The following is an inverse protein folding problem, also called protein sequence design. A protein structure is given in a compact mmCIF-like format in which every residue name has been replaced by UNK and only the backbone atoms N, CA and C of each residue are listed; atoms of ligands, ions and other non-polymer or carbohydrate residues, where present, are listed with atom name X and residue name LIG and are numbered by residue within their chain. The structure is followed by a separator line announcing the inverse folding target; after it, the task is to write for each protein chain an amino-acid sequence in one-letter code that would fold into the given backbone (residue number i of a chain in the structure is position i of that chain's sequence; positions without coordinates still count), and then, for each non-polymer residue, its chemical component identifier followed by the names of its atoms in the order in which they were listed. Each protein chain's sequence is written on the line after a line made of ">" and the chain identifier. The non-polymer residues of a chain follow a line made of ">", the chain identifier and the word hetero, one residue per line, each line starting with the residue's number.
data_IF_681818923238
#
_entry.id   IF_681818923238
#
_cell.length_a   1.000
_cell.length_b   1.000
_cell.length_c   1.000
_cell.angle_alpha   90.00
_cell.angle_beta   90.00
_cell.angle_gamma   90.00
#
_symmetry.space_group_name_H-M   'P 1'
#
loop_
_entity.id
_entity.type
_entity.pdbx_description
1 polymer ?
#
# COMPACT_ATOMS: atom_id res chain seq x y z
N UNK A 1 49.63 -6.54 40.11
CA UNK A 1 50.23 -7.82 39.09
C UNK A 1 49.49 -8.88 38.62
N UNK A 2 48.01 -8.94 37.91
CA UNK A 2 47.94 -8.71 36.44
C UNK A 2 46.92 -8.36 35.55
N UNK A 3 46.40 -7.31 35.48
CA UNK A 3 46.14 -7.30 33.71
C UNK A 3 45.15 -8.37 33.19
N UNK A 4 43.60 -7.98 33.37
CA UNK A 4 43.25 -7.12 32.45
C UNK A 4 42.58 -8.08 31.07
N UNK A 5 41.32 -8.04 30.50
CA UNK A 5 40.82 -8.97 29.16
C UNK A 5 40.31 -10.01 28.96
N UNK A 6 39.13 -10.34 28.79
CA UNK A 6 38.27 -10.51 27.39
C UNK A 6 37.06 -11.06 28.38
N UNK A 7 36.15 -10.52 28.18
CA UNK A 7 35.02 -10.05 27.69
C UNK A 7 33.53 -10.97 26.86
N UNK A 8 32.84 -9.60 27.25
CA UNK A 8 31.17 -10.45 26.84
C UNK A 8 30.24 -11.59 27.03
N UNK A 9 29.82 -11.42 27.93
CA UNK A 9 28.32 -11.32 28.48
C UNK A 9 27.86 -11.63 29.56
N UNK A 10 27.28 -10.30 29.70
CA UNK A 10 26.80 -9.57 30.95
C UNK A 10 26.14 -8.36 31.08
N UNK A 11 25.26 -8.84 30.11
CA UNK A 11 23.77 -7.94 30.13
C UNK A 11 22.73 -8.42 29.13
N UNK A 12 21.78 -8.65 29.45
CA UNK A 12 20.66 -9.68 28.78
C UNK A 12 20.54 -10.71 29.80
N UNK A 13 19.70 -10.44 30.90
CA UNK A 13 18.72 -11.90 31.44
C UNK A 13 18.09 -11.55 32.69
N UNK A 14 17.37 -10.55 32.81
CA UNK A 14 16.70 -10.67 33.86
C UNK A 14 15.25 -9.52 33.54
N UNK A 15 14.16 -10.00 32.14
CA UNK A 15 12.74 -9.79 32.19
C UNK A 15 12.18 -11.02 32.73
N UNK A 16 11.62 -11.05 33.69
CA UNK A 16 10.92 -12.44 34.10
C UNK A 16 9.33 -11.66 33.85
N UNK A 17 8.62 -11.22 33.22
CA UNK A 17 7.03 -11.51 32.59
C UNK A 17 6.27 -12.65 33.20
N UNK A 18 5.58 -12.49 33.69
CA UNK A 18 4.32 -13.28 34.37
C UNK A 18 3.42 -13.10 33.65
N UNK A 19 3.09 -14.19 33.03
CA UNK A 19 1.83 -15.12 32.74
C UNK A 19 0.77 -14.53 32.38
N UNK A 20 -0.21 -13.86 31.41
CA UNK A 20 -1.15 -13.76 30.94
C UNK A 20 -1.11 -13.42 29.27
N UNK A 21 -0.20 -14.09 28.66
CA UNK A 21 0.22 -13.62 27.23
C UNK A 21 -1.11 -13.89 25.90
N UNK A 22 -1.35 -13.23 25.71
CA UNK A 22 -2.58 -13.13 23.95
C UNK A 22 -1.78 -13.36 23.09
N UNK A 23 -1.69 -14.55 22.27
CA UNK A 23 -1.12 -15.05 21.20
C UNK A 23 -1.26 -14.38 19.78
N UNK A 24 -1.46 -13.14 19.79
CA UNK A 24 -1.56 -12.38 18.48
C UNK A 24 -0.15 -11.45 18.73
N UNK A 25 0.71 -11.73 18.82
CA UNK A 25 1.71 -10.78 18.93
C UNK A 25 3.31 -10.99 17.96
N UNK A 26 2.86 -11.90 17.16
CA UNK A 26 3.71 -12.56 16.45
C UNK A 26 3.56 -12.26 14.85
N UNK A 27 2.75 -11.90 14.35
CA UNK A 27 2.63 -11.45 13.02
C UNK A 27 2.51 -9.88 12.41
N UNK A 28 2.95 -8.72 13.66
CA UNK A 28 2.53 -7.40 13.13
C UNK A 28 3.58 -6.59 13.22
N UNK A 29 4.95 -7.13 14.10
CA UNK A 29 6.09 -6.30 14.20
C UNK A 29 7.10 -7.02 13.02
N UNK A 30 7.05 -6.50 12.07
CA UNK A 30 8.23 -6.82 10.75
C UNK A 30 8.76 -5.08 11.02
N UNK A 31 9.94 -4.43 11.35
CA UNK A 31 10.57 -3.81 11.21
C UNK A 31 10.68 -2.61 11.60
N UNK A 32 10.27 -2.38 13.22
CA UNK A 32 10.58 -0.92 13.93
C UNK A 32 11.42 -1.41 15.19
N UNK A 33 12.26 -0.90 15.38
CA UNK A 33 13.70 -1.14 16.49
C UNK A 33 13.44 -0.49 17.82
N UNK A 34 12.19 0.19 18.20
CA UNK A 34 11.96 1.31 18.53
C UNK A 34 10.00 1.27 19.73
N UNK A 35 10.21 1.22 20.96
CA UNK A 35 9.49 1.12 22.56
C UNK A 35 8.35 1.25 21.79
N UNK A 36 7.40 0.15 22.75
CA UNK A 36 6.34 0.42 22.92
C UNK A 36 5.72 1.50 24.34
N UNK A 37 4.92 2.16 23.38
CA UNK A 37 4.23 3.38 24.40
C UNK A 37 3.42 2.67 25.55
N UNK A 38 4.03 2.49 26.68
CA UNK A 38 3.02 2.31 27.99
C UNK A 38 2.63 3.45 28.26
N UNK A 39 1.13 4.00 28.28
CA UNK A 39 0.47 4.78 29.10
C UNK A 39 -0.16 4.39 30.07
N UNK A 40 0.89 4.67 31.17
CA UNK A 40 -0.36 4.65 32.49
C UNK A 40 -0.77 5.94 32.89
N UNK A 41 -2.30 5.35 32.42
CA UNK A 41 -3.35 6.25 32.86
C UNK A 41 -3.77 5.83 34.08
N UNK A 42 -3.99 6.12 35.02
CA UNK A 42 -4.35 6.08 36.96
C UNK A 42 -5.30 5.02 36.53
N UNK A 43 -6.36 5.22 35.47
CA UNK A 43 -7.74 4.39 35.50
C UNK A 43 -7.39 2.95 34.18
N UNK A 44 -6.87 3.16 33.49
CA UNK A 44 -6.60 2.11 32.77
C UNK A 44 -5.15 1.74 32.28
N UNK A 45 -4.78 0.11 33.11
CA UNK A 45 -3.52 -0.29 33.20
C UNK A 45 -3.53 -1.26 31.96
N UNK A 46 -3.67 -0.42 30.43
CA UNK A 46 -3.56 -1.54 29.22
C UNK A 46 -2.26 -1.09 28.18
N UNK A 47 -1.56 -1.57 28.02
CA UNK A 47 -0.51 -1.35 27.14
C UNK A 47 -1.04 -1.11 25.56
N UNK A 48 -0.87 -0.09 25.04
CA UNK A 48 -1.48 0.43 24.08
C UNK A 48 -0.74 0.36 22.45
N UNK A 49 -0.88 0.08 21.65
CA UNK A 49 0.21 0.16 20.45
C UNK A 49 -0.25 1.13 19.31
N UNK A 50 0.32 2.06 18.98
CA UNK A 50 0.56 3.65 18.23
C UNK A 50 -0.82 3.26 17.29
N UNK A 51 -0.41 2.11 16.72
CA UNK A 51 -1.55 1.96 15.28
C UNK A 51 -3.39 1.57 15.92
N UNK A 52 -3.34 1.47 17.40
CA UNK A 52 -4.67 1.19 17.78
C UNK A 52 -5.15 2.11 18.67
N UNK A 53 -3.79 3.34 19.25
CA UNK A 53 -4.22 4.90 19.89
C UNK A 53 -4.68 5.25 18.39
N UNK A 54 -3.94 5.53 17.31
CA UNK A 54 -4.54 6.20 15.79
C UNK A 54 -5.83 6.23 15.65
N UNK A 55 -6.21 4.55 15.81
CA UNK A 55 -7.55 4.66 15.36
C UNK A 55 -8.60 5.56 16.19
N UNK A 56 -8.16 5.50 17.75
CA UNK A 56 -8.93 5.98 18.65
C UNK A 56 -9.29 6.93 18.36
N UNK A 57 -8.78 8.02 18.00
CA UNK A 57 -8.31 9.24 17.75
C UNK A 57 -8.66 10.50 16.47
N UNK A 58 -8.98 9.31 15.36
CA UNK A 58 -8.95 9.76 14.17
C UNK A 58 -10.20 10.92 14.14
N UNK A 59 -11.47 10.58 15.13
CA UNK A 59 -12.63 11.42 15.04
C UNK A 59 -12.46 12.58 16.23
N UNK A 60 -11.37 12.49 16.61
CA UNK A 60 -11.13 13.50 17.78
C UNK A 60 -10.27 14.95 17.65
N UNK A 61 -10.91 15.91 17.14
CA UNK A 61 -9.87 16.93 16.78
C UNK A 61 -7.98 17.39 17.19
N UNK A 62 -7.50 18.17 16.39
CA UNK A 62 -6.55 18.19 17.42
C UNK A 62 -6.39 19.29 18.81
N UNK A 63 -5.37 18.99 19.82
CA UNK A 63 -5.79 19.70 20.92
C UNK A 63 -6.83 19.38 21.71
N UNK A 64 -7.75 18.41 20.99
CA UNK A 64 -9.57 18.16 22.24
C UNK A 64 -9.52 16.52 22.16
N UNK A 65 -8.03 15.86 21.81
CA UNK A 65 -8.25 14.46 22.04
C UNK A 65 -7.98 14.00 23.16
N UNK A 66 -8.97 12.96 23.53
CA UNK A 66 -9.12 12.18 24.74
C UNK A 66 -9.59 10.75 24.54
N UNK A 67 -8.36 9.80 25.48
CA UNK A 67 -9.03 8.62 25.83
C UNK A 67 -10.24 8.41 25.57
N UNK A 68 -10.47 7.35 24.67
CA UNK A 68 -11.55 6.69 24.53
C UNK A 68 -12.57 6.45 25.09
N UNK A 69 -11.84 5.30 25.99
CA UNK A 69 -12.00 4.63 27.28
C UNK A 69 -12.50 5.35 28.35
N UNK A 70 -11.70 6.27 28.75
CA UNK A 70 -11.86 6.68 30.29
C UNK A 70 -12.61 8.18 30.39
N UNK A 71 -12.22 8.60 29.06
CA UNK A 71 -12.73 10.51 28.48
C UNK A 71 -12.06 11.91 29.49
N UNK A 72 -11.35 10.80 30.07
CA UNK A 72 -11.16 11.75 31.03
C UNK A 72 -8.94 12.25 30.71
N UNK A 73 -8.38 11.58 30.17
CA UNK A 73 -6.83 11.80 29.99
C UNK A 73 -6.64 12.30 28.33
N UNK A 74 -6.48 13.65 28.69
CA UNK A 74 -6.13 14.55 26.95
C UNK A 74 -4.47 14.17 26.86
N UNK A 75 -4.41 13.95 25.30
CA UNK A 75 -3.14 13.95 24.99
C UNK A 75 -2.13 15.64 24.84
N UNK A 76 -0.78 15.57 25.45
CA UNK A 76 -0.13 14.56 24.16
C UNK A 76 0.37 13.34 25.46
N UNK A 77 0.38 12.32 24.70
CA UNK A 77 1.20 10.53 25.26
C UNK A 77 2.73 10.98 25.87
N UNK A 78 3.18 10.50 27.07
CA UNK A 78 4.53 11.06 27.67
C UNK A 78 4.77 9.54 27.40
N UNK A 79 6.12 8.93 27.41
CA UNK A 79 6.75 8.33 27.03
C UNK A 79 7.41 8.11 28.82
N UNK A 80 7.59 6.59 29.42
CA UNK A 80 7.35 6.77 31.04
C UNK A 80 9.42 6.33 31.05
N UNK A 81 10.09 5.92 30.25
CA UNK A 81 11.26 5.47 30.36
C UNK A 81 12.09 6.88 30.11
N UNK A 82 11.84 7.62 28.95
CA UNK A 82 12.39 8.98 28.54
C UNK A 82 12.03 10.37 29.01
N UNK A 83 10.92 10.08 29.27
CA UNK A 83 10.31 10.79 29.89
C UNK A 83 9.71 11.79 28.32
N UNK A 84 9.68 11.83 27.27
CA UNK A 84 9.53 12.36 25.67
C UNK A 84 8.03 12.37 25.88
N UNK A 85 7.52 13.46 25.32
CA UNK A 85 6.24 13.76 24.95
C UNK A 85 6.17 13.33 23.32
N UNK A 86 4.89 12.28 23.15
CA UNK A 86 4.40 12.61 22.08
C UNK A 86 3.54 13.62 21.66
N UNK A 87 3.82 14.23 20.91
CA UNK A 87 2.66 15.44 20.73
C UNK A 87 1.22 15.37 20.03
N UNK A 88 0.38 15.62 20.17
CA UNK A 88 -1.24 15.13 19.44
C UNK A 88 -1.00 15.18 18.33
N UNK A 89 -0.26 15.75 17.64
CA UNK A 89 0.06 16.09 16.03
C UNK A 89 0.40 14.48 15.24
N UNK A 90 1.14 14.02 16.31
CA UNK A 90 1.63 12.69 15.58
C UNK A 90 0.71 11.68 15.16
N UNK A 91 -0.96 12.02 15.78
CA UNK A 91 -1.84 11.09 15.61
C UNK A 91 -2.88 11.47 14.49
N UNK A 92 -3.35 10.41 13.27
CA UNK A 92 -4.14 10.99 11.88
C UNK A 92 -5.72 11.78 12.54
N UNK A 93 -5.45 12.96 12.29
CA UNK A 93 -6.87 13.73 12.14
C UNK A 93 -7.10 13.59 11.09
N UNK A 94 -8.72 13.47 11.18
CA UNK A 94 -9.71 13.29 9.84
C UNK A 94 -9.51 14.32 8.95
N UNK A 95 -9.19 15.55 9.39
CA UNK A 95 -9.20 16.69 8.36
C UNK A 95 -7.63 16.54 7.43
N UNK A 96 -6.91 15.78 8.15
CA UNK A 96 -5.92 16.07 6.74
C UNK A 96 -6.16 14.67 6.09
N UNK A 97 -6.72 13.94 6.27
CA UNK A 97 -6.84 12.61 5.11
C UNK A 97 -8.03 13.08 4.55
N UNK A 98 -8.98 14.27 4.62
CA UNK A 98 -9.83 14.99 3.81
C UNK A 98 -8.75 15.83 3.09
N UNK A 99 -8.46 16.55 3.46
CA UNK A 99 -7.55 17.46 2.62
C UNK A 99 -6.56 16.21 1.76
N UNK A 100 -6.13 15.51 2.20
CA UNK A 100 -5.86 14.16 1.07
C UNK A 100 -6.20 13.73 0.08
N UNK A 101 -7.52 13.57 0.40
CA UNK A 101 -8.47 13.16 -0.81
C UNK A 101 -9.19 14.55 -1.52
N UNK A 102 -9.51 15.09 -1.22
CA UNK A 102 -10.10 16.47 -2.06
C UNK A 102 -8.98 16.92 -2.50
N UNK A 103 -7.75 16.96 -2.27
CA UNK A 103 -6.95 17.82 -2.71
C UNK A 103 -6.31 19.40 -2.57
N UNK A 104 -7.01 19.26 -1.15
CA UNK A 104 -6.77 21.14 -0.55
C UNK A 104 -5.65 21.29 0.08
N UNK A 105 -4.47 21.43 -1.11
CA UNK A 105 -2.82 21.85 -0.77
C UNK A 105 -2.65 22.23 0.26
N UNK A 106 -3.69 23.52 0.68
CA UNK A 106 -3.36 24.46 1.48
C UNK A 106 -3.46 23.77 2.94
N UNK A 107 -4.47 22.93 3.16
CA UNK A 107 -4.84 22.45 4.48
C UNK A 107 -3.42 21.07 4.92
N UNK A 108 -3.25 20.40 3.72
CA UNK A 108 -2.46 19.55 3.60
C UNK A 108 -1.03 20.44 4.26
N UNK A 109 -0.29 21.29 3.46
CA UNK A 109 1.01 22.52 4.01
C UNK A 109 0.91 22.74 5.87
N UNK A 110 -0.48 23.55 5.67
CA UNK A 110 -0.60 23.45 7.74
C UNK A 110 -0.54 22.40 7.93
N UNK A 111 -1.20 21.38 7.90
CA UNK A 111 -0.82 19.93 8.62
C UNK A 111 0.42 19.39 8.60
N UNK A 112 1.11 19.27 7.37
CA UNK A 112 2.98 19.19 7.66
C UNK A 112 3.38 20.21 8.51
N UNK A 113 2.81 21.76 8.74
CA UNK A 113 3.77 22.48 9.19
C UNK A 113 3.74 22.04 10.94
N UNK A 114 2.18 22.09 10.83
CA UNK A 114 1.63 21.09 12.27
C UNK A 114 2.69 20.08 12.93
N UNK A 115 3.42 19.19 12.21
CA UNK A 115 4.20 18.13 12.65
C UNK A 115 3.39 16.62 12.37
N UNK A 116 2.29 16.78 11.30
CA UNK A 116 1.59 15.55 11.46
C UNK A 116 2.61 14.24 10.79
N UNK A 117 2.04 13.30 11.82
CA UNK A 117 2.92 11.77 10.68
C UNK A 117 2.07 11.48 9.48
N UNK A 118 2.63 11.62 8.55
CA UNK A 118 2.46 11.55 7.04
C UNK A 118 2.44 10.42 6.74
N UNK A 119 3.05 9.45 7.61
CA UNK A 119 2.72 7.33 7.23
C UNK A 119 1.72 6.95 8.18
N UNK A 120 1.36 7.71 9.05
CA UNK A 120 -0.03 7.38 9.86
C UNK A 120 -1.07 6.85 8.87
N UNK A 121 -1.92 5.80 9.31
CA UNK A 121 -2.94 5.31 8.77
C UNK A 121 -4.52 5.54 9.67
N UNK A 122 -5.26 5.29 8.46
CA UNK A 122 -6.93 5.98 8.96
C UNK A 122 -7.21 4.37 9.32
N UNK A 123 -8.58 4.08 9.72
CA UNK A 123 -9.54 3.26 10.01
C UNK A 123 -9.70 2.10 8.99
N UNK A 124 -9.51 2.40 7.90
CA UNK A 124 -9.48 1.44 6.51
C UNK A 124 -7.74 0.78 6.79
N UNK A 125 -6.87 1.35 7.17
CA UNK A 125 -5.34 1.24 6.77
C UNK A 125 -4.85 2.27 6.08
N UNK A 126 -6.18 2.96 5.54
CA UNK A 126 -5.64 4.14 4.07
C UNK A 126 -4.22 5.15 4.57
N UNK A 127 -3.24 5.25 3.95
CA UNK A 127 -2.24 6.57 4.21
C UNK A 127 -3.10 7.69 3.45
N UNK A 128 -1.99 8.74 3.51
CA UNK A 128 -2.56 10.21 2.64
C UNK A 128 -2.10 10.18 1.66
N UNK A 129 -0.77 9.24 1.26
CA UNK A 129 -0.26 8.96 0.11
C UNK A 129 -1.31 8.00 -1.11
N UNK A 130 -1.97 7.11 -0.15
CA UNK A 130 -2.93 6.53 -0.81
C UNK A 130 -3.63 7.36 -1.77
N UNK A 131 -4.82 7.85 -0.49
CA UNK A 131 -6.03 8.82 -0.69
C UNK A 131 -5.47 9.76 -1.70
N UNK A 132 -4.64 10.35 -1.82
CA UNK A 132 -4.48 11.78 -2.75
C UNK A 132 -3.97 10.45 -4.45
N UNK A 133 -3.22 9.68 -4.13
CA UNK A 133 -3.12 8.49 -5.67
C UNK A 133 -4.04 8.86 -6.31
N UNK A 134 -5.32 7.97 -5.06
CA UNK A 134 -6.36 7.60 -5.47
C UNK A 134 -7.31 8.54 -6.07
N UNK A 135 -7.41 9.86 -5.73
CA UNK A 135 -7.81 11.03 -5.75
C UNK A 135 -7.40 12.08 -7.11
N UNK A 136 -5.96 11.81 -7.66
CA UNK A 136 -5.61 12.25 -8.99
C UNK A 136 -4.52 13.82 -8.42
N UNK A 137 -4.52 13.74 -7.09
CA UNK A 137 -3.93 15.31 -7.02
C UNK A 137 -2.78 15.15 -6.53
N UNK A 138 -1.85 15.50 -7.97
CA UNK A 138 -0.70 15.45 -7.96
C UNK A 138 0.10 16.56 -7.55
N UNK A 139 -0.45 17.73 -7.02
CA UNK A 139 0.18 18.51 -5.94
C UNK A 139 0.58 18.16 -4.62
N UNK A 140 -0.69 17.58 -4.51
CA UNK A 140 -0.82 16.66 -2.90
C UNK A 140 0.08 15.33 -2.60
N UNK A 141 0.41 14.96 -3.96
CA UNK A 141 1.51 13.25 -3.98
C UNK A 141 2.64 13.67 -3.84
N UNK A 142 2.98 14.96 -4.97
CA UNK A 142 4.68 15.70 -4.76
C UNK A 142 4.94 16.01 -3.62
N UNK A 143 3.96 16.89 -2.97
CA UNK A 143 4.63 17.33 -1.39
C UNK A 143 4.15 16.30 0.02
N UNK A 144 3.69 15.20 -0.28
CA UNK A 144 3.39 14.10 0.73
C UNK A 144 4.43 13.41 0.84
N UNK A 145 5.51 12.52 -1.27
CA UNK A 145 6.56 12.26 -1.07
C UNK A 145 7.95 12.93 -0.31
N UNK A 146 8.14 14.37 -0.80
CA UNK A 146 8.39 15.46 -0.24
C UNK A 146 8.69 15.67 1.37
N UNK A 147 7.46 15.00 1.97
CA UNK A 147 7.64 15.27 3.52
C UNK A 147 8.04 14.00 3.82
N UNK A 148 8.47 12.92 3.21
CA UNK A 148 9.18 11.39 3.71
C UNK A 148 7.84 9.99 3.83
N UNK A 149 6.39 10.08 2.61
CA UNK A 149 5.95 9.37 2.80
C UNK A 149 5.93 8.22 2.09
N UNK A 150 5.73 6.94 3.03
CA UNK A 150 6.12 5.71 2.20
C UNK A 150 5.44 5.79 0.78
N UNK A 151 6.56 5.80 -0.22
CA UNK A 151 5.70 5.23 -1.42
C UNK A 151 5.50 3.77 -1.95
N UNK A 152 5.74 2.70 -0.72
CA UNK A 152 5.30 1.48 -1.14
C UNK A 152 4.72 1.24 0.39
N UNK A 153 3.91 2.18 0.97
CA UNK A 153 2.93 1.55 1.96
C UNK A 153 1.97 0.68 1.58
N UNK A 154 1.81 -0.67 2.42
CA UNK A 154 0.94 -1.97 1.62
C UNK A 154 -0.08 -1.98 3.07
N UNK A 155 -0.49 -0.84 3.45
CA UNK A 155 -0.79 -0.65 4.53
C UNK A 155 -2.79 -1.13 4.70
N UNK A 156 -3.41 -1.52 3.49
CA UNK A 156 -4.76 -1.49 3.15
C UNK A 156 -5.16 -2.86 3.18
N UNK A 157 -6.05 -4.00 3.87
CA UNK A 157 -6.49 -4.83 4.21
C UNK A 157 -5.86 -5.90 2.74
N UNK A 158 -6.22 -5.27 1.85
CA UNK A 158 -5.78 -5.86 0.51
C UNK A 158 -4.38 -6.04 -0.11
N UNK A 159 -3.16 -4.98 0.76
CA UNK A 159 -2.57 -4.74 0.25
C UNK A 159 -1.64 -3.90 -0.88
N UNK A 160 -2.96 -3.10 -1.02
CA UNK A 160 -2.98 -1.96 -2.12
C UNK A 160 -1.65 -0.98 -2.00
N UNK A 161 -0.95 -0.56 -3.14
CA UNK A 161 -0.21 0.35 -3.10
C UNK A 161 -0.48 1.76 -3.34
N UNK A 162 0.22 3.26 -3.48
CA UNK A 162 0.01 4.12 -3.69
C UNK A 162 0.20 4.20 -5.33
N UNK A 163 1.01 3.19 -5.96
CA UNK A 163 0.83 3.30 -7.26
C UNK A 163 -0.36 2.31 -8.05
N UNK A 164 -0.65 1.21 -7.29
CA UNK A 164 -1.91 0.54 -7.63
C UNK A 164 -2.89 1.43 -7.41
N UNK A 165 -3.10 2.20 -6.62
CA UNK A 165 -4.22 3.59 -6.76
C UNK A 165 -4.36 4.21 -7.74
N UNK A 166 -3.41 4.91 -8.59
CA UNK A 166 -3.18 5.74 -8.79
C UNK A 166 -3.31 4.94 -10.46
N UNK A 167 -2.94 3.77 -10.69
CA UNK A 167 -3.18 2.81 -11.85
C UNK A 167 -4.40 2.12 -11.84
N UNK A 168 -5.37 2.21 -11.05
CA UNK A 168 -6.76 1.77 -10.79
C UNK A 168 -7.58 2.80 -11.78
N UNK A 169 -7.08 4.08 -11.09
CA UNK A 169 -8.53 5.18 -11.14
C UNK A 169 -7.66 6.27 -12.67
N UNK A 170 -6.91 5.74 -13.64
CA UNK A 170 -5.61 6.53 -14.42
C UNK A 170 -5.48 7.79 -13.63
N UNK A 171 -4.90 7.54 -12.78
CA UNK A 171 -3.83 8.79 -12.49
C UNK A 171 -2.69 9.08 -12.94
N UNK A 172 -2.57 9.23 -14.65
CA UNK A 172 -1.01 8.81 -14.79
C UNK A 172 0.14 9.94 -14.86
N UNK A 173 -0.53 11.31 -13.92
CA UNK A 173 0.52 12.46 -13.36
C UNK A 173 1.09 11.55 -11.93
N UNK A 174 0.17 11.35 -11.27
CA UNK A 174 0.75 10.74 -10.29
C UNK A 174 1.06 9.18 -10.12
N UNK A 175 1.02 8.53 -11.39
CA UNK A 175 1.62 7.47 -11.43
C UNK A 175 3.10 7.42 -11.77
N UNK A 176 2.92 8.76 -12.73
CA UNK A 176 4.42 8.89 -12.93
C UNK A 176 5.29 9.65 -11.67
N UNK A 177 4.95 10.54 -11.24
CA UNK A 177 5.80 10.91 -9.71
C UNK A 177 6.00 9.97 -8.59
N UNK A 178 4.87 8.46 -8.58
CA UNK A 178 5.17 7.29 -7.49
C UNK A 178 6.50 6.68 -8.37
N UNK A 179 6.49 6.52 -9.53
CA UNK A 179 7.59 5.79 -10.47
C UNK A 179 8.99 6.57 -10.45
N UNK A 180 9.10 8.04 -10.55
CA UNK A 180 10.06 8.49 -10.64
C UNK A 180 10.69 8.85 -8.74
N UNK A 181 9.72 8.56 -8.18
CA UNK A 181 10.45 8.70 -6.67
C UNK A 181 10.22 6.87 -6.31
N UNK A 182 10.27 5.89 -7.08
CA UNK A 182 10.96 4.65 -7.00
C UNK A 182 9.95 3.87 -6.07
N UNK A 183 8.78 4.09 -6.28
CA UNK A 183 7.62 2.75 -6.16
C UNK A 183 7.88 1.67 -6.94
N UNK A 184 7.50 0.24 -6.24
CA UNK A 184 7.48 -0.89 -6.83
C UNK A 184 6.67 -1.30 -7.36
N UNK A 185 6.74 -1.15 -9.35
CA UNK A 185 6.44 -1.95 -10.21
C UNK A 185 5.40 -2.89 -10.44
N UNK A 186 6.18 -4.05 -9.60
CA UNK A 186 5.59 -5.53 -9.77
C UNK A 186 5.23 -5.60 -8.09
N UNK A 187 4.73 -4.58 -7.18
CA UNK A 187 4.06 -4.29 -5.69
C UNK A 187 2.44 -5.46 -5.97
N UNK A 188 2.53 -6.36 -4.91
CA UNK A 188 1.62 -7.61 -5.28
C UNK A 188 0.82 -7.24 -3.93
N UNK A 189 -1.08 -7.74 -4.27
CA UNK A 189 -1.97 -7.55 -3.75
C UNK A 189 -1.83 -8.67 -2.91
N UNK A 190 -2.91 -8.78 -1.92
CA UNK A 190 -3.21 -10.55 -1.60
C UNK A 190 -3.52 -11.44 -2.43
N UNK A 191 -4.12 -10.62 -3.08
CA UNK A 191 -4.76 -11.56 -4.80
C UNK A 191 -3.50 -11.48 -5.44
N UNK A 192 -2.46 -11.16 -5.48
CA UNK A 192 -1.67 -11.24 -6.40
C UNK A 192 -1.64 -10.31 -7.47
N UNK A 193 -2.56 -9.12 -7.45
CA UNK A 193 -2.39 -8.12 -8.32
C UNK A 193 -1.26 -7.07 -8.62
N UNK A 194 -1.03 -6.78 -9.33
CA UNK A 194 0.26 -5.60 -9.85
C UNK A 194 -0.42 -4.68 -10.57
N UNK A 195 0.41 -3.35 -9.99
CA UNK A 195 -0.11 -2.21 -10.71
C UNK A 195 -0.48 -2.24 -12.05
N UNK A 196 0.24 -2.79 -13.02
CA UNK A 196 0.30 -3.37 -14.69
C UNK A 196 -1.09 -4.23 -14.42
N UNK A 197 -1.74 -4.89 -13.98
CA UNK A 197 -3.14 -6.13 -14.05
C UNK A 197 -3.99 -4.96 -13.35
N UNK A 198 -4.14 -4.14 -12.67
CA UNK A 198 -5.08 -2.99 -12.31
C UNK A 198 -5.53 -2.15 -13.48
N UNK A 199 -4.46 -1.74 -13.96
CA UNK A 199 -4.42 -0.81 -15.44
C UNK A 199 -5.20 -1.72 -16.55
N UNK A 200 -4.52 -2.51 -16.82
CA UNK A 200 -5.22 -3.55 -17.81
C UNK A 200 -6.75 -3.96 -17.57
N UNK A 201 -6.72 -4.33 -16.10
CA UNK A 201 -8.71 -4.69 -15.85
C UNK A 201 -9.10 -3.46 -16.14
N UNK A 202 -8.95 -2.47 -15.51
CA UNK A 202 -9.57 -0.89 -15.92
C UNK A 202 -9.87 -0.67 -16.86
N UNK A 203 -9.30 -1.05 -18.08
CA UNK A 203 -8.87 -0.33 -19.48
C UNK A 203 -8.32 1.10 -19.66
N UNK A 204 -6.83 1.18 -18.44
CA UNK A 204 -6.36 2.75 -18.39
C UNK A 204 -5.51 2.10 -19.46
N UNK A 205 -5.64 2.30 -20.90
CA UNK A 205 -4.30 2.38 -21.11
C UNK A 205 -3.34 3.17 -21.22
N UNK A 206 -3.13 4.37 -21.13
CA UNK A 206 -2.18 5.87 -20.85
C UNK A 206 -1.36 5.09 -19.34
N UNK A 207 -2.10 4.25 -18.36
CA UNK A 207 -1.71 4.05 -17.36
C UNK A 207 -0.73 2.69 -17.86
N UNK A 208 -1.08 1.53 -18.58
CA UNK A 208 -0.30 0.50 -18.70
C UNK A 208 0.70 0.85 -19.84
N UNK A 209 0.94 2.00 -20.99
CA UNK A 209 1.71 2.74 -21.44
C UNK A 209 3.06 2.65 -20.41
N UNK A 210 2.59 3.75 -19.70
CA UNK A 210 2.99 4.19 -18.66
C UNK A 210 3.88 3.19 -17.89
N UNK A 211 3.39 1.99 -17.17
CA UNK A 211 4.18 1.35 -16.25
C UNK A 211 4.38 0.34 -17.45
N UNK A 212 4.41 -0.30 -18.71
CA UNK A 212 5.57 -0.56 -19.44
C UNK A 212 6.68 -0.54 -19.40
N UNK A 213 6.62 0.84 -19.83
CA UNK A 213 7.51 1.36 -20.04
C UNK A 213 8.63 1.66 -18.97
N UNK A 214 8.06 1.72 -18.03
CA UNK A 214 9.12 1.76 -16.60
C UNK A 214 9.48 0.69 -16.46
N UNK A 215 9.30 -0.87 -16.80
CA UNK A 215 9.18 -2.00 -16.59
C UNK A 215 8.62 -2.72 -15.75
N UNK A 216 7.53 -2.66 -16.01
CA UNK A 216 6.55 -3.70 -15.27
C UNK A 216 6.65 -4.56 -15.83
N UNK A 217 6.38 -6.11 -14.85
CA UNK A 217 6.41 -7.17 -15.43
C UNK A 217 5.26 -7.56 -16.45
N UNK A 218 5.32 -7.60 -17.36
CA UNK A 218 4.29 -8.23 -18.40
C UNK A 218 3.25 -8.92 -17.83
N UNK A 219 3.92 -10.49 -17.30
CA UNK A 219 3.35 -11.49 -17.47
C UNK A 219 3.17 -11.98 -15.92
N UNK A 220 3.03 -11.30 -15.01
CA UNK A 220 2.54 -10.83 -13.62
C UNK A 220 1.58 -11.77 -13.05
N UNK A 221 1.43 -12.75 -13.45
CA UNK A 221 -0.39 -13.57 -12.87
C UNK A 221 -0.53 -13.51 -12.03
N UNK A 222 -2.23 -13.23 -11.52
CA UNK A 222 -2.47 -13.12 -10.46
C UNK A 222 -2.60 -14.27 -9.47
N UNK A 223 -2.43 -14.68 -8.43
CA UNK A 223 -2.05 -15.71 -7.52
C UNK A 223 -3.65 -16.48 -7.52
N UNK A 224 -5.17 -15.77 -7.47
CA UNK A 224 -6.03 -16.74 -7.15
C UNK A 224 -6.28 -17.27 -8.19
N UNK A 225 -6.16 -16.85 -9.88
CA UNK A 225 -6.15 -17.83 -10.97
C UNK A 225 -5.66 -18.16 -11.58
N UNK A 226 -4.30 -17.76 -12.21
CA UNK A 226 -3.13 -17.32 -13.08
C UNK A 226 -3.44 -15.95 -14.23
N UNK A 227 -4.74 -15.75 -14.10
CA UNK A 227 -5.17 -14.67 -15.04
C UNK A 227 -3.63 -13.70 -14.99
N UNK A 228 -2.99 -13.45 -16.66
CA UNK A 228 -2.02 -12.54 -16.51
C UNK A 228 -2.79 -11.06 -16.96
N UNK A 229 -2.01 -9.76 -17.44
CA UNK A 229 -2.23 -8.88 -18.00
C UNK A 229 -3.11 -8.89 -19.46
N UNK A 230 -2.45 -9.94 -20.47
CA UNK A 230 -2.85 -10.22 -21.73
C UNK A 230 -4.23 -11.14 -21.56
N UNK A 231 -4.68 -12.18 -20.84
CA UNK A 231 -5.35 -12.89 -20.66
C UNK A 231 -6.55 -11.86 -20.14
N UNK A 232 -6.20 -10.94 -19.17
CA UNK A 232 -7.59 -9.93 -18.88
C UNK A 232 -7.81 -9.15 -19.47
N UNK A 233 -6.70 -8.46 -21.00
CA UNK A 233 -7.22 -7.15 -21.83
C UNK A 233 -7.84 -7.97 -23.05
N UNK A 234 -7.74 -9.36 -23.21
CA UNK A 234 -8.34 -10.11 -23.92
C UNK A 234 -9.80 -10.92 -24.17
N UNK A 235 -10.25 -11.15 -22.72
CA UNK A 235 -10.80 -11.23 -21.98
C UNK A 235 -12.00 -10.52 -21.45
N UNK A 236 -11.32 -8.98 -21.50
CA UNK A 236 -12.48 -7.95 -21.12
C UNK A 236 -13.18 -6.83 -22.81
N UNK A 237 -12.31 -7.75 -23.56
CA UNK A 237 -12.17 -7.22 -24.86
C UNK A 237 -11.48 -5.36 -25.27
N UNK A 238 -10.13 -5.03 -24.54
CA UNK A 238 -9.25 -4.30 -24.45
C UNK A 238 -8.40 -4.59 -25.29
N UNK A 239 -9.15 -3.92 -26.63
CA UNK A 239 -8.31 -4.09 -28.15
C UNK A 239 -6.65 -3.50 -27.72
N UNK A 240 -7.42 -1.66 -27.45
CA UNK A 240 -6.07 -1.58 -27.09
C UNK A 240 -4.06 -1.18 -26.18
N UNK A 241 -5.01 -2.19 -24.91
CA UNK A 241 -4.47 -2.88 -24.14
C UNK A 241 -3.49 -3.84 -24.31
N UNK A 242 -4.31 -4.69 -25.06
CA UNK A 242 -3.97 -5.93 -25.70
C UNK A 242 -3.07 -5.55 -26.85
N UNK A 243 -3.03 -5.00 -27.79
CA UNK A 243 -1.99 -4.32 -29.06
C UNK A 243 -1.18 -4.02 -28.42
N UNK A 244 -0.92 -3.18 -27.01
CA UNK A 244 0.01 -2.46 -26.63
C UNK A 244 1.41 -3.76 -26.03
N UNK A 245 0.37 -4.95 -25.12
CA UNK A 245 1.03 -6.32 -24.38
C UNK A 245 1.22 -6.83 -25.72
N UNK A 246 0.56 -7.25 -26.70
CA UNK A 246 1.26 -7.53 -27.72
C UNK A 246 3.10 -7.60 -28.35
N UNK A 247 2.93 -5.96 -28.59
CA UNK A 247 3.56 -5.77 -29.36
C UNK A 247 4.94 -5.56 -28.33
N UNK A 248 4.61 -5.38 -26.69
CA UNK A 248 6.07 -5.66 -26.03
C UNK A 248 6.57 -6.59 -25.98
N UNK A 249 5.55 -7.88 -26.34
CA UNK A 249 6.29 -8.96 -26.34
C UNK A 249 5.72 -9.87 -24.63
N UNK A 250 4.74 -9.30 -24.31
CA UNK A 250 3.98 -9.96 -23.22
C UNK A 250 3.43 -11.61 -23.73
N UNK A 251 3.51 -12.79 -23.13
CA UNK A 251 3.22 -14.30 -23.08
C UNK A 251 2.19 -14.29 -24.01
N UNK A 252 1.78 -14.50 -24.99
CA UNK A 252 0.49 -14.59 -25.94
C UNK A 252 0.18 -16.17 -25.40
N UNK A 253 0.84 -17.25 -25.36
CA UNK A 253 -0.03 -18.67 -24.99
C UNK A 253 -0.01 -18.88 -23.37
N UNK A 254 0.06 -17.83 -22.35
CA UNK A 254 0.07 -17.91 -20.88
C UNK A 254 -1.22 -18.42 -20.46
N UNK A 255 -1.01 -19.19 -19.93
CA UNK A 255 -2.40 -20.59 -19.57
C UNK A 255 -2.81 -19.97 -17.89
N UNK A 256 -4.31 -19.86 -18.07
CA UNK A 256 -4.64 -19.50 -16.50
C UNK A 256 -4.97 -20.39 -15.80
N UNK A 257 -4.41 -21.22 -14.53
CA UNK A 257 -4.27 -22.02 -13.60
C UNK A 257 -5.37 -22.84 -13.08
N UNK A 258 -6.33 -21.95 -13.17
CA UNK A 258 -7.86 -22.59 -13.15
C UNK A 258 -8.23 -23.68 -13.80
N UNK A 259 -8.34 -23.22 -14.99
CA UNK A 259 -8.87 -23.82 -16.10
C UNK A 259 -8.16 -24.05 -17.70
N UNK A 260 -6.75 -24.03 -17.65
CA UNK A 260 -6.31 -23.50 -18.52
C UNK A 260 -6.17 -22.79 -19.57
N UNK A 261 -6.77 -21.66 -19.87
CA UNK A 261 -7.41 -20.90 -20.56
C UNK A 261 -6.57 -20.19 -21.23
N UNK A 262 -6.19 -19.87 -22.55
CA UNK A 262 -5.17 -19.09 -23.00
C UNK A 262 -6.01 -17.31 -23.13
N UNK A 263 -5.23 -16.34 -23.16
CA UNK A 263 -5.70 -15.30 -24.16
C UNK A 263 -6.72 -15.10 -24.69
N UNK A 264 -6.44 -15.92 -26.10
CA UNK A 264 -7.05 -16.39 -27.00
C UNK A 264 -8.43 -16.99 -26.81
N UNK A 265 -8.57 -18.55 -26.46
CA UNK A 265 -9.50 -18.50 -25.69
C UNK A 265 -10.55 -17.85 -24.83
N UNK A 266 -9.98 -16.86 -24.16
CA UNK A 266 -10.66 -16.16 -23.58
C UNK A 266 -11.26 -15.23 -24.35
N UNK A 267 -10.61 -14.24 -25.00
CA UNK A 267 -11.39 -14.23 -26.93
C UNK A 267 -12.53 -14.26 -27.47
N UNK A 268 -12.04 -15.87 -27.84
CA UNK A 268 -13.14 -16.05 -28.76
C UNK A 268 -14.53 -16.72 -27.34
N UNK A 269 -14.43 -17.40 -26.22
CA UNK A 269 -15.43 -16.72 -25.61
C UNK A 269 -16.22 -16.16 -24.82
N UNK A 270 -15.65 -14.71 -24.96
CA UNK A 270 -16.34 -13.55 -24.78
C UNK A 270 -16.70 -13.09 -26.37
N UNK A 271 -16.61 -13.27 -27.19
CA UNK A 271 -17.00 -12.87 -28.21
C UNK A 271 -16.25 -12.02 -28.58
N UNK A 272 -15.01 -11.77 -28.30
CA UNK A 272 -14.32 -9.67 -28.60
C UNK A 272 -13.29 -10.16 -30.21
N UNK A 273 -14.16 -10.21 -31.16
CA UNK A 273 -13.43 -10.35 -32.53
C UNK A 273 -12.69 -9.68 -32.73
N UNK A 274 -11.93 -8.30 -32.14
CA UNK A 274 -10.67 -7.73 -32.27
C UNK A 274 -10.02 -8.39 -31.60
N UNK A 275 -10.21 -8.63 -30.48
CA UNK A 275 -8.93 -9.14 -29.43
C UNK A 275 -8.36 -10.79 -30.01
N UNK A 276 -9.57 -11.37 -30.56
CA UNK A 276 -9.50 -12.82 -31.17
C UNK A 276 -7.98 -12.29 -32.75
N UNK A 277 -8.56 -11.67 -33.49
CA UNK A 277 -7.86 -11.43 -34.68
C UNK A 277 -6.62 -10.80 -34.60
N UNK A 278 -6.48 -9.83 -33.40
CA UNK A 278 -5.01 -9.75 -33.61
C UNK A 278 -4.31 -10.65 -32.54
N UNK A 279 -4.72 -11.46 -31.41
CA UNK A 279 -3.68 -12.55 -31.13
C UNK A 279 -3.63 -13.74 -32.35
N UNK A 280 -4.66 -14.05 -33.18
CA UNK A 280 -4.05 -14.89 -34.40
C UNK A 280 -2.65 -13.92 -35.58
N UNK A 281 -3.01 -13.03 -35.57
CA UNK A 281 -2.37 -12.17 -36.31
C UNK A 281 -0.80 -12.00 -36.09
N UNK A 282 -0.56 -12.07 -34.02
CA UNK A 282 0.46 -12.52 -33.44
C UNK A 282 0.80 -14.09 -33.19
N UNK A 283 -0.14 -14.69 -34.17
CA UNK A 283 0.55 -16.30 -34.03
C UNK A 283 0.38 -16.53 -32.88
N UNK A 284 -0.32 -16.32 -31.89
CA UNK A 284 -0.94 -17.06 -30.61
C UNK A 284 -1.76 -18.42 -30.94
N UNK A 285 -1.70 -19.67 -30.24
CA UNK A 285 -2.04 -20.63 -30.44
C UNK A 285 -3.25 -20.86 -29.51
N UNK A 286 -4.13 -22.18 -30.03
CA UNK A 286 -5.37 -22.02 -29.13
C UNK A 286 -4.96 -23.46 -27.66
N UNK A 287 -4.30 -24.45 -28.48
CA UNK A 287 -3.50 -24.76 -26.85
C UNK A 287 -1.99 -25.07 -27.46
N UNK A 288 -1.35 -25.53 -25.92
CA UNK A 288 0.01 -26.21 -25.92
C UNK A 288 0.63 -26.77 -26.93
N UNK A 289 -0.37 -27.57 -27.71
CA UNK A 289 -0.22 -28.81 -28.13
C UNK A 289 -0.54 -28.66 -30.22
N UNK A 290 -0.57 -27.25 -30.71
CA UNK A 290 -0.50 -27.01 -32.05
C UNK A 290 1.08 -27.07 -32.52
#
# INVERSE_FOLDING_TARGET
>A
MFYLWMTLIAALSSWTLKADQCAICLAYFHNRNEVPMVVKTGCCGQPFDLDCISKCFVDQPIGSRRCAMCRQNPMPLVNQNTSEAHPDTFFPDRTFYSACSDGDLDQVERSLAEGVNVNAVMTDDFTALMLASLGGHIEVVERLIKAGADVNATRTKDGDTPLYMAAQENNTNCLKALIEAKADLNARTEDGVTPLFIAVWRGNTDCVEILINAGADLNAARTSDGATPLFTAAWRGYTDCLEILIHVGADLNAVRTSDGATPLVAAFVRGNTECEKALIEAEAYLNALD
#
